data_IF_794913314683
#
_entry.id   IF_794913314683
#
_cell.length_a   1.000
_cell.length_b   1.000
_cell.length_c   1.000
_cell.angle_alpha   90.00
_cell.angle_beta   90.00
_cell.angle_gamma   90.00
#
_symmetry.space_group_name_H-M   'P 1'
#
loop_
_entity.id
_entity.type
_entity.pdbx_description
1 polymer ?
#
# COMPACT_ATOMS: atom_id res chain seq x y z
N UNK A 1 13.02 -9.55 26.52
CA UNK A 1 12.88 -8.58 25.41
C UNK A 1 14.05 -7.48 24.59
N UNK A 2 14.32 -7.67 23.49
CA UNK A 2 15.63 -7.07 23.47
C UNK A 2 15.75 -5.84 23.09
N UNK A 3 16.61 -5.10 23.49
CA UNK A 3 16.70 -3.19 23.33
C UNK A 3 16.68 -2.55 21.68
N UNK A 4 15.69 -2.41 21.26
CA UNK A 4 16.01 -1.48 19.97
C UNK A 4 16.56 -0.23 19.86
N UNK A 5 18.01 -0.14 19.30
CA UNK A 5 18.85 0.62 19.33
C UNK A 5 17.79 1.65 17.93
N UNK A 6 17.21 2.29 18.10
CA UNK A 6 16.90 3.23 17.11
C UNK A 6 15.47 3.87 17.92
N UNK A 7 15.35 5.09 17.48
CA UNK A 7 14.22 6.02 17.49
C UNK A 7 12.71 5.61 16.58
N UNK A 8 13.07 4.38 15.95
CA UNK A 8 11.84 3.99 15.08
C UNK A 8 11.71 2.12 15.12
N UNK A 9 10.45 1.37 15.21
CA UNK A 9 10.15 0.03 15.25
C UNK A 9 11.33 -0.37 14.11
N UNK A 10 11.04 0.14 12.96
CA UNK A 10 11.21 -0.65 12.05
C UNK A 10 12.47 -0.19 10.81
N UNK A 11 13.38 -0.87 10.38
CA UNK A 11 14.91 -0.25 9.57
C UNK A 11 13.91 0.66 8.24
N UNK A 12 12.72 0.56 7.82
CA UNK A 12 12.50 1.08 6.82
C UNK A 12 11.43 2.21 7.20
N UNK A 13 11.30 2.43 8.13
CA UNK A 13 10.56 3.82 8.88
C UNK A 13 10.92 5.02 8.28
N UNK A 14 9.65 5.83 7.69
CA UNK A 14 10.65 6.82 7.03
C UNK A 14 11.75 6.95 6.02
N UNK A 15 12.11 5.85 5.49
CA UNK A 15 13.05 5.74 4.33
C UNK A 15 12.54 6.30 3.24
N UNK A 16 13.35 6.39 2.19
CA UNK A 16 12.87 6.38 0.79
C UNK A 16 14.03 5.14 -0.19
N UNK A 17 12.73 4.94 -0.42
CA UNK A 17 13.91 3.27 -1.38
C UNK A 17 13.22 3.49 -2.76
N UNK A 18 14.08 2.94 -3.13
CA UNK A 18 13.87 2.86 -4.58
C UNK A 18 13.27 1.31 -4.88
N UNK A 19 12.35 1.02 -6.16
CA UNK A 19 11.56 0.17 -6.88
C UNK A 19 12.22 0.40 -8.45
N UNK A 20 12.44 -0.41 -8.98
CA UNK A 20 12.23 -0.54 -10.20
C UNK A 20 12.01 -2.19 -10.90
N UNK A 21 11.93 -2.06 -12.13
CA UNK A 21 11.35 -3.20 -13.37
C UNK A 21 12.64 -4.15 -12.68
N UNK A 22 12.67 -5.24 -13.14
CA UNK A 22 14.23 -6.11 -13.50
C UNK A 22 15.05 -5.42 -14.20
N UNK A 23 14.90 -5.17 -16.14
CA UNK A 23 15.16 -4.34 -16.77
C UNK A 23 15.26 -2.90 -16.46
N UNK A 24 15.73 -2.57 -15.02
CA UNK A 24 15.78 -0.97 -14.77
C UNK A 24 14.94 0.12 -15.68
N UNK A 25 13.80 -0.28 -16.77
CA UNK A 25 13.57 0.40 -17.73
C UNK A 25 12.23 1.46 -16.87
N UNK A 26 11.12 1.42 -15.95
CA UNK A 26 10.59 1.94 -15.13
C UNK A 26 11.47 1.67 -13.77
N UNK A 27 11.87 2.98 -13.16
CA UNK A 27 12.02 3.00 -11.59
C UNK A 27 11.42 4.28 -10.95
N UNK A 28 10.77 3.70 -9.84
CA UNK A 28 10.21 4.65 -8.62
C UNK A 28 11.18 4.69 -7.24
N UNK A 29 10.90 6.31 -6.95
CA UNK A 29 11.32 6.36 -5.30
C UNK A 29 10.09 6.85 -4.89
N UNK A 30 10.06 5.87 -3.84
CA UNK A 30 8.33 5.78 -2.73
C UNK A 30 9.37 6.17 -1.34
N UNK A 31 8.54 7.23 -0.74
CA UNK A 31 8.94 7.47 0.64
C UNK A 31 7.91 6.50 1.43
N UNK A 32 8.36 5.99 2.71
CA UNK A 32 7.46 5.05 3.64
C UNK A 32 6.96 6.37 4.79
N UNK A 33 5.96 6.92 4.82
CA UNK A 33 5.33 7.84 5.59
C UNK A 33 5.12 7.32 7.28
N UNK A 34 5.62 6.04 7.71
CA UNK A 34 5.32 5.00 8.34
C UNK A 34 6.39 4.77 9.19
N UNK A 35 6.40 4.36 10.54
CA UNK A 35 7.44 3.55 11.20
C UNK A 35 6.50 1.95 11.01
N UNK A 36 6.68 1.19 9.57
CA UNK A 36 6.01 0.04 9.28
C UNK A 36 6.76 -0.80 8.04
N UNK A 37 6.71 -1.83 8.06
CA UNK A 37 6.93 -2.50 7.05
C UNK A 37 6.51 -2.02 5.26
N UNK A 38 7.36 -2.11 4.25
CA UNK A 38 6.75 -1.98 2.78
C UNK A 38 6.66 -3.68 2.21
N UNK A 39 5.72 -3.16 1.06
CA UNK A 39 6.34 -4.17 0.10
C UNK A 39 7.60 -4.57 -0.45
N UNK A 40 7.72 -5.79 -0.75
CA UNK A 40 8.77 -5.88 -1.32
C UNK A 40 8.76 -6.19 -3.17
N UNK A 41 7.13 -5.79 -3.26
CA UNK A 41 6.90 -5.83 -4.89
C UNK A 41 5.89 -4.92 -4.98
N UNK A 42 5.74 -4.21 -5.55
CA UNK A 42 4.13 -3.19 -5.55
C UNK A 42 4.17 -3.30 -7.50
N UNK A 43 3.03 -2.81 -8.20
CA UNK A 43 3.17 -2.32 -9.25
C UNK A 43 2.94 -0.92 -9.94
N UNK A 44 3.78 -0.81 -10.99
CA UNK A 44 3.91 0.99 -11.82
C UNK A 44 2.74 1.61 -11.13
N UNK A 45 2.98 3.12 -11.52
CA UNK A 45 1.79 3.61 -11.15
C UNK A 45 0.78 3.38 -12.63
N UNK A 46 1.56 3.33 -13.93
CA UNK A 46 0.17 2.95 -15.04
C UNK A 46 -0.67 1.64 -14.33
N UNK A 47 -0.22 0.94 -13.67
CA UNK A 47 -0.29 -0.92 -13.01
C UNK A 47 0.24 -1.28 -14.36
N UNK A 48 1.19 -1.09 -15.05
CA UNK A 48 1.89 -2.15 -16.20
C UNK A 48 2.47 -3.03 -16.15
N UNK A 49 3.51 -2.40 -15.10
CA UNK A 49 4.91 -2.89 -14.71
C UNK A 49 4.84 -3.58 -13.11
N UNK A 50 5.35 -4.82 -13.13
CA UNK A 50 6.05 -5.17 -11.89
C UNK A 50 7.36 -4.88 -11.33
N UNK A 51 7.10 -4.04 -9.88
CA UNK A 51 8.18 -3.18 -9.88
C UNK A 51 8.56 -3.83 -8.14
N UNK A 52 10.31 -3.73 -7.94
CA UNK A 52 10.75 -4.80 -6.89
C UNK A 52 11.56 -3.60 -6.48
N UNK A 53 12.05 -3.83 -4.87
CA UNK A 53 13.03 -3.15 -3.85
C UNK A 53 14.15 -3.79 -4.54
N UNK A 54 15.34 -2.55 -5.29
CA UNK A 54 16.26 -2.66 -5.71
C UNK A 54 17.24 -2.69 -5.20
N UNK A 55 17.41 -1.06 -4.03
CA UNK A 55 18.74 -0.75 -3.52
C UNK A 55 18.27 -0.60 -2.07
N UNK A 56 18.47 -1.53 -1.30
CA UNK A 56 18.27 -1.73 0.35
C UNK A 56 19.41 -0.66 0.79
N UNK A 57 20.50 -1.00 0.23
CA UNK A 57 21.98 -0.49 0.63
C UNK A 57 21.61 1.29 0.48
N UNK A 58 21.24 2.03 -0.64
CA UNK A 58 21.15 2.85 -0.84
C UNK A 58 19.89 3.79 0.22
N UNK A 59 18.74 2.82 0.84
CA UNK A 59 18.21 3.33 1.58
C UNK A 59 18.21 4.09 2.61
N UNK A 60 17.32 5.77 2.50
CA UNK A 60 17.65 6.81 3.26
C UNK A 60 16.44 6.92 4.25
N UNK A 61 16.33 6.79 5.62
CA UNK A 61 15.48 7.42 6.39
C UNK A 61 15.83 9.05 6.45
N UNK A 62 14.68 9.52 6.45
CA UNK A 62 14.32 10.92 5.85
C UNK A 62 12.80 10.97 6.85
N UNK A 63 12.82 11.31 8.27
CA UNK A 63 11.17 11.61 8.88
C UNK A 63 10.96 13.18 8.48
N UNK A 64 11.51 13.97 7.92
CA UNK A 64 11.37 15.44 7.99
C UNK A 64 11.53 14.96 5.91
N UNK A 65 11.60 14.31 5.23
CA UNK A 65 11.00 13.90 3.81
C UNK A 65 9.65 14.94 3.61
N UNK A 66 9.58 15.58 2.68
CA UNK A 66 7.97 16.27 2.36
C UNK A 66 7.95 15.82 0.54
N UNK A 67 7.03 14.77 0.57
CA UNK A 67 7.27 14.48 -0.98
C UNK A 67 6.50 15.17 -1.90
N UNK A 68 7.08 15.30 -3.47
CA UNK A 68 6.16 16.19 -4.50
C UNK A 68 4.87 15.59 -4.77
N UNK A 69 4.03 16.82 -4.74
CA UNK A 69 2.65 16.24 -6.01
C UNK A 69 2.79 15.62 -6.99
N UNK A 70 1.61 14.67 -6.96
CA UNK A 70 1.88 13.31 -8.17
C UNK A 70 3.25 12.27 -7.73
N UNK A 71 4.10 12.33 -6.86
CA UNK A 71 4.53 11.15 -6.39
C UNK A 71 3.87 10.42 -5.26
N UNK A 72 4.30 8.98 -5.23
CA UNK A 72 3.50 8.11 -4.68
C UNK A 72 4.61 7.63 -3.27
N UNK A 73 3.87 7.39 -1.95
CA UNK A 73 4.14 7.47 -1.07
C UNK A 73 3.46 5.98 -0.24
N UNK A 74 3.79 5.50 0.66
CA UNK A 74 3.16 4.19 1.71
C UNK A 74 2.74 5.40 2.61
N UNK A 75 1.32 4.56 2.98
CA UNK A 75 0.51 4.92 4.01
C UNK A 75 0.31 4.01 4.38
N UNK A 76 -0.91 4.32 5.84
CA UNK A 76 -1.58 3.39 6.71
C UNK A 76 -2.62 2.92 6.01
N UNK A 77 -3.45 1.93 6.01
CA UNK A 77 -3.97 0.87 4.83
C UNK A 77 -5.48 1.19 5.97
N UNK A 78 -6.08 2.49 5.51
CA UNK A 78 -7.76 2.29 6.16
C UNK A 78 -8.72 1.48 5.67
N UNK A 79 -9.61 1.32 6.51
CA UNK A 79 -10.44 0.32 6.68
C UNK A 79 -11.41 0.55 5.21
N UNK A 80 -12.10 1.62 5.53
CA UNK A 80 -12.37 2.35 4.48
C UNK A 80 -11.56 2.03 3.03
N UNK A 81 -10.11 2.14 2.48
CA UNK A 81 -9.36 1.88 1.44
C UNK A 81 -9.47 0.51 0.95
N UNK A 82 -9.53 -0.39 2.59
CA UNK A 82 -9.57 -1.55 2.24
C UNK A 82 -10.83 -2.48 1.26
N UNK A 83 -12.01 -1.55 2.04
CA UNK A 83 -13.66 -2.28 1.80
C UNK A 83 -13.33 -1.46 0.22
N UNK A 84 -12.99 -0.44 -0.64
CA UNK A 84 -13.17 0.05 -1.56
C UNK A 84 -12.40 -1.06 -2.43
N UNK A 85 -11.17 -1.53 -2.29
CA UNK A 85 -10.18 -2.49 -3.44
C UNK A 85 -10.57 -3.93 -3.28
N UNK A 86 -11.79 -4.28 -1.97
CA UNK A 86 -12.58 -5.59 -1.94
C UNK A 86 -13.86 -5.03 -3.01
N UNK A 87 -14.46 -3.75 -2.61
CA UNK A 87 -15.46 -3.76 -3.80
C UNK A 87 -15.24 -3.57 -5.29
N UNK A 88 -13.84 -3.40 -5.84
CA UNK A 88 -13.28 -3.41 -7.12
C UNK A 88 -12.85 -4.85 -7.00
N UNK A 89 -12.28 -5.68 -6.12
CA UNK A 89 -11.88 -7.48 -6.59
C UNK A 89 -13.33 -7.77 -6.91
N UNK A 90 -14.64 -7.89 -5.87
CA UNK A 90 -15.71 -8.74 -5.56
C UNK A 90 -16.12 -8.17 -7.41
N UNK A 91 -16.30 -7.10 -8.26
CA UNK A 91 -16.82 -6.47 -9.21
C UNK A 91 -16.44 -6.99 -10.25
N UNK A 92 -14.49 -7.43 -10.24
CA UNK A 92 -14.06 -8.30 -11.27
C UNK A 92 -14.19 -9.32 -11.40
N UNK A 93 -14.54 -10.44 -10.06
CA UNK A 93 -14.46 -11.84 -10.01
C UNK A 93 -15.74 -12.43 -9.62
N UNK A 94 -16.81 -11.75 -9.81
CA UNK A 94 -18.22 -11.70 -9.47
C UNK A 94 -18.55 -12.80 -10.52
N UNK A 95 -18.36 -12.79 -12.00
CA UNK A 95 -18.95 -13.63 -12.79
C UNK A 95 -17.41 -13.82 -13.90
N UNK A 96 -16.49 -13.75 -13.05
CA UNK A 96 -15.20 -13.92 -14.06
C UNK A 96 -15.16 -15.45 -14.70
N UNK A 97 -14.86 -15.45 -16.06
CA UNK A 97 -14.28 -16.41 -16.82
C UNK A 97 -13.50 -17.48 -15.96
N UNK A 98 -14.12 -18.65 -15.98
CA UNK A 98 -13.04 -19.84 -15.23
C UNK A 98 -13.97 -20.68 -14.49
N UNK A 99 -13.45 -21.00 -13.54
CA UNK A 99 -13.92 -22.38 -12.96
C UNK A 99 -14.08 -21.81 -11.73
N UNK A 100 -13.27 -20.79 -11.36
CA UNK A 100 -13.77 -20.26 -9.79
C UNK A 100 -14.83 -18.85 -10.20
N UNK A 101 -15.59 -18.81 -9.71
CA UNK A 101 -17.00 -17.14 -9.98
C UNK A 101 -17.34 -17.09 -8.44
N UNK A 102 -17.07 -15.88 -8.01
CA UNK A 102 -17.52 -15.44 -6.73
C UNK A 102 -18.75 -15.84 -6.36
N UNK A 103 -19.39 -15.63 -7.14
CA UNK A 103 -21.04 -15.64 -6.45
C UNK A 103 -21.48 -17.57 -6.42
N UNK A 104 -20.58 -18.00 -6.98
CA UNK A 104 -20.64 -18.99 -6.45
C UNK A 104 -19.84 -19.86 -5.27
N UNK A 105 -19.30 -19.01 -4.24
CA UNK A 105 -18.76 -19.22 -3.73
C UNK A 105 -19.71 -19.68 -2.24
N UNK A 106 -19.36 -21.07 -1.34
CA UNK A 106 -20.40 -21.27 -0.37
C UNK A 106 -20.36 -20.40 0.22
N UNK A 107 -19.81 -19.43 0.61
CA UNK A 107 -19.85 -18.18 1.88
C UNK A 107 -20.10 -16.90 1.54
N UNK A 108 -19.38 -16.70 0.25
CA UNK A 108 -19.20 -15.16 -0.40
C UNK A 108 -20.05 -15.03 -1.22
N UNK A 109 -20.81 -16.50 -2.18
CA UNK A 109 -22.37 -15.97 -3.12
C UNK A 109 -23.45 -15.68 -2.49
N UNK A 110 -24.02 -16.00 -1.14
CA UNK A 110 -25.20 -15.85 -0.39
C UNK A 110 -25.18 -13.95 -0.30
N UNK A 111 -24.17 -13.77 0.27
CA UNK A 111 -23.88 -12.34 0.99
C UNK A 111 -24.35 -11.57 -0.18
N UNK A 112 -24.29 -11.85 -1.65
CA UNK A 112 -24.41 -10.86 -2.91
C UNK A 112 -23.09 -9.85 -2.98
N UNK A 113 -22.50 -9.31 -3.31
CA UNK A 113 -21.43 -8.23 -3.81
C UNK A 113 -21.05 -7.54 -2.79
N UNK A 114 -21.90 -6.59 -2.14
CA UNK A 114 -21.64 -5.90 -0.54
C UNK A 114 -21.17 -6.82 0.37
N UNK A 115 -22.09 -7.21 0.55
CA UNK A 115 -21.91 -8.65 1.75
C UNK A 115 -19.93 -9.30 1.27
N UNK A 116 -20.24 -9.82 0.37
CA UNK A 116 -18.93 -10.25 0.21
C UNK A 116 -17.61 -8.81 0.31
N UNK A 117 -17.68 -8.36 -0.04
CA UNK A 117 -16.51 -6.64 0.42
C UNK A 117 -16.27 -7.07 1.16
N UNK A 118 -17.41 -6.40 2.17
CA UNK A 118 -17.42 -6.24 3.40
C UNK A 118 -16.68 -7.17 4.10
N UNK A 119 -17.31 -8.80 3.57
CA UNK A 119 -16.92 -10.09 4.42
C UNK A 119 -15.10 -10.51 4.43
N UNK A 120 -14.60 -9.58 2.98
CA UNK A 120 -13.03 -9.88 2.37
C UNK A 120 -12.66 -8.74 3.49
N UNK A 121 -13.05 -7.85 3.77
CA UNK A 121 -12.56 -6.58 3.54
C UNK A 121 -12.45 -6.78 5.13
N UNK A 122 -12.69 -7.18 6.02
CA UNK A 122 -13.21 -7.70 7.28
C UNK A 122 -11.91 -8.61 7.99
N UNK A 123 -12.17 -9.58 6.80
CA UNK A 123 -10.81 -10.90 7.30
C UNK A 123 -9.69 -10.26 6.58
N UNK A 124 -9.30 -9.50 5.87
CA UNK A 124 -7.97 -9.26 5.64
C UNK A 124 -7.25 -7.94 5.87
N UNK A 125 -8.03 -6.99 6.62
CA UNK A 125 -7.61 -6.18 6.59
C UNK A 125 -6.67 -5.94 8.25
N UNK A 126 -5.96 -5.74 8.49
CA UNK A 126 -4.77 -5.79 9.23
C UNK A 126 -4.19 -4.16 9.92
N UNK A 127 -3.62 -4.01 11.24
CA UNK A 127 -3.80 -2.98 11.71
C UNK A 127 -2.14 -2.60 11.21
N UNK A 128 -1.75 -1.27 10.44
CA UNK A 128 -0.32 -0.89 10.23
C UNK A 128 0.43 -1.56 8.58
N UNK A 129 -0.99 -2.52 7.96
CA UNK A 129 -0.71 -2.62 6.67
C UNK A 129 -0.58 -1.34 5.63
N UNK A 130 0.77 -1.49 4.47
CA UNK A 130 1.05 -0.83 4.08
C UNK A 130 -0.39 -0.70 2.42
N UNK A 131 -0.31 0.63 2.11
CA UNK A 131 -1.00 1.05 1.01
C UNK A 131 -0.29 2.20 0.51
N UNK A 132 -0.30 2.30 -0.82
CA UNK A 132 -0.08 3.08 -1.79
C UNK A 132 -0.74 4.52 -1.96
N UNK A 133 -0.02 5.74 -1.81
CA UNK A 133 -1.29 7.08 -1.84
C UNK A 133 -0.27 7.88 -3.09
N UNK A 134 -1.11 8.29 -3.94
CA UNK A 134 -0.30 9.83 -4.82
C UNK A 134 -0.65 10.87 -3.87
N UNK A 135 0.55 11.72 -3.77
CA UNK A 135 0.58 12.71 -3.24
C UNK A 135 -0.42 13.99 -4.02
N UNK A 136 -1.20 14.16 -3.15
CA UNK A 136 -2.29 15.36 -3.63
C UNK A 136 -1.64 16.51 -2.59
N UNK A 137 -2.36 17.72 -3.30
CA UNK A 137 -2.64 19.00 -2.42
C UNK A 137 -2.71 18.87 -0.91
N UNK A 138 -4.08 17.73 -0.95
CA UNK A 138 -4.72 17.40 0.90
C UNK A 138 -3.73 16.69 1.55
N UNK A 139 -2.92 15.68 1.05
CA UNK A 139 -2.36 14.97 1.69
C UNK A 139 -0.80 15.53 2.10
N UNK A 140 -0.32 16.59 1.05
CA UNK A 140 0.67 17.44 1.45
C UNK A 140 0.57 18.36 2.50
N UNK A 141 -0.32 19.10 2.78
CA UNK A 141 -0.83 19.82 3.75
C UNK A 141 -1.16 19.22 5.01
N UNK A 142 -1.66 17.88 5.45
CA UNK A 142 -2.05 17.26 6.19
C UNK A 142 -0.28 17.07 6.79
N UNK A 143 0.35 16.29 5.76
CA UNK A 143 1.82 16.00 6.26
C UNK A 143 2.23 17.14 6.78
N UNK A 144 2.13 18.35 6.47
CA UNK A 144 2.62 20.08 7.00
C UNK A 144 2.51 20.00 8.45
N UNK A 145 0.85 19.88 8.36
CA UNK A 145 0.39 20.00 10.08
C UNK A 145 0.57 18.85 10.84
N UNK A 146 0.71 17.86 10.48
CA UNK A 146 1.30 16.95 11.69
C UNK A 146 2.75 16.85 12.14
N UNK A 147 3.11 17.47 11.18
CA UNK A 147 4.92 17.39 11.28
C UNK A 147 5.66 18.77 12.05
N UNK A 148 4.29 20.23 11.69
CA UNK A 148 4.89 21.18 12.64
C UNK A 148 4.64 21.05 14.09
N UNK A 149 3.56 20.04 14.88
CA UNK A 149 3.76 19.96 16.19
C UNK A 149 4.45 19.17 16.78
#
# INVERSE_FOLDING_TARGET
MKLHKGKYLHGEAFALMKYATKDGSVVETLWNSRDGVTPFILHSVDGKHELSHVDWQGDRCAPSYIPAIGSRMFVDLTKERMLESKREFVELYWNAEGEYKMKDHPELGPLGKEGAAMRLAYNEWQDGQPDIAEVTQEILDDLRRTRSS
#
